data_IF_473200458371
#
_entry.id   IF_473200458371
#
_cell.length_a   1.000
_cell.length_b   1.000
_cell.length_c   1.000
_cell.angle_alpha   90.00
_cell.angle_beta   90.00
_cell.angle_gamma   90.00
#
_symmetry.space_group_name_H-M   'P 1'
#
loop_
_entity.id
_entity.type
_entity.pdbx_description
1 polymer ?
#
# COMPACT_ATOMS: atom_id res chain seq x y z
N UNK A 1 18.04 -0.67 5.59
CA UNK A 1 17.31 -1.67 4.94
C UNK A 1 16.28 -1.40 3.54
N UNK A 2 16.58 -1.83 2.55
CA UNK A 2 15.93 -1.83 1.17
C UNK A 2 14.55 -1.97 1.52
N UNK A 3 13.70 -1.31 1.23
CA UNK A 3 12.21 -1.67 1.37
C UNK A 3 11.58 -1.90 0.04
N UNK A 4 10.69 -2.85 0.14
CA UNK A 4 9.85 -3.02 -1.55
C UNK A 4 8.66 -3.02 -1.60
N UNK A 5 8.33 -1.72 -2.76
CA UNK A 5 6.89 -0.84 -2.95
C UNK A 5 5.94 -2.41 -4.14
N UNK A 6 5.17 -2.77 -3.79
CA UNK A 6 4.34 -3.50 -5.05
C UNK A 6 3.57 -3.38 -5.88
N UNK A 7 3.96 -3.02 -7.09
CA UNK A 7 3.18 -2.58 -8.24
C UNK A 7 2.64 -3.77 -9.26
N UNK A 8 0.96 -3.73 -9.00
CA UNK A 8 0.22 -4.62 -10.03
C UNK A 8 -0.24 -3.51 -10.79
N UNK A 9 -0.11 -4.48 -12.44
CA UNK A 9 -0.51 -3.80 -13.68
C UNK A 9 -0.50 -4.45 -14.22
N UNK A 10 -1.70 -4.94 -15.06
CA UNK A 10 -1.83 -5.51 -16.29
C UNK A 10 -1.25 -5.48 -17.54
N UNK A 11 -0.82 -6.13 -18.16
CA UNK A 11 0.35 -6.15 -19.41
C UNK A 11 -0.67 -4.88 -20.50
N UNK A 12 -1.80 -4.55 -20.84
CA UNK A 12 -2.21 -3.39 -21.46
C UNK A 12 -2.06 -2.38 -21.56
N UNK A 13 -1.32 -1.77 -20.41
CA UNK A 13 -1.41 -0.32 -20.05
C UNK A 13 0.76 0.36 -20.01
N UNK A 14 1.14 -0.43 -21.08
CA UNK A 14 2.54 -0.20 -21.10
C UNK A 14 3.09 0.43 -22.40
N UNK A 15 2.62 2.10 -22.36
CA UNK A 15 3.72 2.72 -23.37
C UNK A 15 4.49 3.47 -21.51
N UNK A 16 5.83 3.59 -21.29
CA UNK A 16 6.37 4.05 -20.57
C UNK A 16 6.94 3.89 -19.65
N UNK A 17 7.45 2.51 -19.41
CA UNK A 17 8.35 2.13 -18.59
C UNK A 17 9.08 1.83 -19.39
N UNK A 18 9.77 2.48 -20.82
CA UNK A 18 10.88 1.93 -21.58
C UNK A 18 11.92 2.71 -22.25
N UNK A 19 11.62 3.94 -21.49
CA UNK A 19 12.70 4.97 -22.50
C UNK A 19 14.26 4.35 -21.67
N UNK A 20 14.91 4.18 -22.50
CA UNK A 20 15.88 4.11 -22.68
C UNK A 20 16.62 5.40 -22.20
N UNK A 21 17.90 5.36 -21.15
CA UNK A 21 18.52 6.76 -21.01
C UNK A 21 19.24 7.17 -22.36
N UNK A 22 18.67 8.37 -23.08
CA UNK A 22 19.36 9.25 -23.76
C UNK A 22 19.53 10.17 -22.88
N UNK A 23 21.22 10.59 -23.25
CA UNK A 23 21.78 11.68 -22.50
C UNK A 23 20.75 13.28 -23.01
N UNK A 24 19.72 13.13 -22.16
CA UNK A 24 19.31 14.83 -22.50
C UNK A 24 20.24 15.57 -21.62
N UNK A 25 20.57 16.93 -22.75
CA UNK A 25 21.57 17.87 -21.95
C UNK A 25 20.70 18.77 -21.17
N UNK A 26 21.32 19.04 -20.04
CA UNK A 26 21.11 19.76 -19.13
C UNK A 26 19.91 21.25 -19.31
N UNK A 27 18.64 20.70 -18.35
CA UNK A 27 17.79 21.69 -18.96
C UNK A 27 18.25 23.09 -17.99
N UNK A 28 17.94 24.16 -18.34
CA UNK A 28 17.88 25.63 -17.93
C UNK A 28 17.65 25.59 -16.76
N UNK A 29 18.34 25.72 -15.89
CA UNK A 29 18.59 25.79 -14.25
C UNK A 29 17.10 26.54 -14.18
N UNK A 30 15.45 26.18 -14.07
CA UNK A 30 14.60 26.75 -13.25
C UNK A 30 15.03 27.68 -12.16
N UNK A 31 15.25 29.02 -12.61
CA UNK A 31 15.20 29.93 -11.56
C UNK A 31 14.17 29.62 -10.30
N UNK A 32 14.77 29.11 -9.16
CA UNK A 32 13.84 28.76 -8.04
C UNK A 32 13.49 30.42 -7.70
N UNK A 33 11.71 30.25 -7.95
CA UNK A 33 11.11 31.21 -7.31
C UNK A 33 11.49 31.57 -6.09
N UNK A 34 12.14 32.58 -5.18
CA UNK A 34 12.34 33.02 -4.15
C UNK A 34 11.51 32.14 -3.31
N UNK A 35 11.54 31.73 -2.01
CA UNK A 35 10.76 31.49 -1.18
C UNK A 35 10.04 32.55 -0.85
N UNK A 36 8.79 32.92 -1.19
CA UNK A 36 8.03 33.66 -0.98
C UNK A 36 7.06 33.21 0.01
N UNK A 37 7.18 34.04 1.43
CA UNK A 37 5.78 33.45 2.53
C UNK A 37 4.38 33.52 1.92
N UNK A 38 4.30 32.33 1.19
CA UNK A 38 2.58 32.07 0.26
C UNK A 38 2.28 31.49 1.67
N UNK A 39 1.27 31.16 2.03
CA UNK A 39 0.40 30.56 3.14
C UNK A 39 0.77 29.17 2.08
N UNK A 40 0.74 27.73 2.88
CA UNK A 40 0.60 26.52 2.24
C UNK A 40 -1.19 26.25 2.13
N UNK A 41 -1.87 27.40 2.62
CA UNK A 41 -3.27 26.93 2.76
C UNK A 41 -3.76 27.72 1.58
N UNK A 42 -3.13 28.51 0.87
CA UNK A 42 -3.28 29.69 -0.72
C UNK A 42 -2.86 28.95 -1.57
N UNK A 43 -1.45 28.02 -1.50
CA UNK A 43 -1.08 27.33 -2.28
C UNK A 43 -2.23 26.24 -2.85
N UNK A 44 -3.01 25.79 -1.48
CA UNK A 44 -3.85 24.57 -1.66
C UNK A 44 -5.17 24.91 -2.86
N UNK A 45 -5.27 26.09 -1.71
CA UNK A 45 -7.00 26.94 -2.71
C UNK A 45 -6.44 27.21 -4.19
N UNK A 46 -5.21 27.82 -4.95
CA UNK A 46 -4.99 28.04 -6.13
C UNK A 46 -4.82 26.85 -7.19
N UNK A 47 -4.59 25.39 -6.41
CA UNK A 47 -4.55 24.38 -7.00
C UNK A 47 -6.37 23.93 -7.04
N UNK A 48 -6.63 23.98 -6.13
CA UNK A 48 -8.35 23.96 -6.60
C UNK A 48 -8.91 24.59 -8.02
N UNK A 49 -8.84 26.00 -7.91
CA UNK A 49 -9.03 26.67 -9.03
C UNK A 49 -8.36 26.06 -10.49
N UNK A 50 -6.99 25.76 -10.47
CA UNK A 50 -6.11 24.85 -11.11
C UNK A 50 -7.20 23.68 -12.05
N UNK A 51 -7.55 23.21 -11.47
CA UNK A 51 -9.05 21.94 -11.44
C UNK A 51 -10.16 22.25 -11.65
N UNK A 52 -10.18 23.47 -11.69
CA UNK A 52 -12.05 23.99 -11.87
C UNK A 52 -12.97 23.35 -10.96
N UNK A 53 -12.07 22.94 -9.81
CA UNK A 53 -12.71 22.47 -8.46
C UNK A 53 -12.95 23.65 -7.40
N UNK A 54 -14.22 23.11 -6.70
CA UNK A 54 -14.93 24.22 -5.61
C UNK A 54 -13.97 23.97 -4.27
N UNK A 55 -13.13 24.29 -3.43
CA UNK A 55 -12.94 24.13 -2.19
C UNK A 55 -14.31 23.77 -1.60
N UNK A 56 -13.93 22.68 -0.16
CA UNK A 56 -15.09 22.68 0.83
C UNK A 56 -15.55 24.04 1.57
N UNK A 57 -17.12 23.98 1.55
CA UNK A 57 -17.79 24.99 2.39
C UNK A 57 -17.04 25.61 3.51
N UNK A 58 -16.35 24.84 4.65
CA UNK A 58 -15.65 25.21 5.76
C UNK A 58 -14.61 26.32 5.24
N UNK A 59 -13.65 26.18 4.12
CA UNK A 59 -12.89 26.52 3.33
C UNK A 59 -12.90 27.74 3.05
N UNK A 60 -14.70 28.41 2.74
CA UNK A 60 -14.72 29.67 1.79
C UNK A 60 -15.37 30.44 2.77
N UNK A 61 -15.36 31.12 4.01
CA UNK A 61 -15.36 32.13 5.24
C UNK A 61 -14.16 33.18 4.32
N UNK A 62 -14.91 34.40 4.51
CA UNK A 62 -13.97 35.95 4.39
C UNK A 62 -12.47 35.63 5.07
N UNK A 63 -11.43 35.94 4.85
CA UNK A 63 -9.93 35.94 5.28
C UNK A 63 -9.49 34.35 5.28
N UNK A 64 -10.26 33.18 4.67
CA UNK A 64 -9.68 31.96 4.93
C UNK A 64 -8.69 31.93 3.87
N UNK A 65 -7.39 31.31 4.10
CA UNK A 65 -6.32 31.20 2.85
C UNK A 65 -6.32 30.43 1.73
N UNK A 66 -7.18 29.78 2.20
CA UNK A 66 -8.06 28.84 0.49
C UNK A 66 -8.79 29.23 -0.14
N UNK A 67 -9.44 30.29 0.49
CA UNK A 67 -10.40 30.89 0.16
C UNK A 67 -9.37 32.27 -1.28
N UNK A 68 -8.90 32.74 -0.45
CA UNK A 68 -8.13 34.07 -1.26
C UNK A 68 -7.22 33.76 -2.32
N UNK A 69 -6.49 32.17 -2.00
CA UNK A 69 -5.76 31.26 -3.32
C UNK A 69 -6.72 30.85 -4.26
N UNK A 70 -7.85 30.80 -4.09
CA UNK A 70 -8.84 29.95 -5.06
C UNK A 70 -9.18 30.62 -5.63
N UNK A 71 -9.58 32.23 -5.13
CA UNK A 71 -10.28 33.15 -5.75
C UNK A 71 -9.00 33.79 -6.70
N UNK A 72 -7.60 34.10 -6.29
CA UNK A 72 -6.98 34.46 -7.04
C UNK A 72 -6.52 33.71 -8.50
N UNK A 73 -6.38 32.48 -7.65
CA UNK A 73 -6.35 31.22 -8.89
C UNK A 73 -7.57 30.90 -10.00
N UNK A 74 -8.86 31.52 -9.42
CA UNK A 74 -9.71 31.41 -10.29
C UNK A 74 -9.95 32.39 -11.19
N UNK A 75 -8.94 33.85 -11.09
CA UNK A 75 -8.87 35.60 -12.27
C UNK A 75 -7.50 34.89 -12.72
N UNK A 76 -6.77 34.38 -12.95
CA UNK A 76 -5.73 33.79 -13.95
C UNK A 76 -5.86 32.73 -14.55
N UNK A 77 -6.63 31.40 -14.23
CA UNK A 77 -6.75 30.23 -14.99
C UNK A 77 -7.48 30.74 -15.91
N UNK A 78 -9.35 31.77 -15.87
CA UNK A 78 -9.81 31.77 -16.80
C UNK A 78 -10.57 30.54 -17.25
N UNK A 79 -10.20 30.14 -18.98
CA UNK A 79 -10.69 29.13 -19.72
C UNK A 79 -9.35 27.63 -19.51
N UNK A 80 -8.17 27.99 -19.07
CA UNK A 80 -6.79 27.14 -18.86
C UNK A 80 -6.96 26.07 -17.85
N UNK A 81 -7.95 25.82 -17.52
CA UNK A 81 -8.55 24.76 -15.99
C UNK A 81 -7.27 23.16 -17.02
N UNK A 82 -7.06 22.77 -16.04
CA UNK A 82 -7.04 20.84 -16.00
C UNK A 82 -8.41 20.42 -15.38
N UNK A 83 -8.00 18.77 -16.37
CA UNK A 83 -9.25 17.92 -16.09
C UNK A 83 -9.32 17.44 -14.01
N UNK A 84 -9.88 17.51 -13.52
CA UNK A 84 -10.85 17.23 -11.97
C UNK A 84 -11.13 15.86 -12.76
N UNK A 85 -9.90 15.09 -12.38
CA UNK A 85 -9.89 13.57 -12.58
C UNK A 85 -10.14 13.15 -10.81
N UNK A 86 -10.81 12.10 -10.44
CA UNK A 86 -11.00 11.69 -9.16
C UNK A 86 -9.82 11.26 -8.44
N UNK A 87 -8.47 11.02 -9.09
CA UNK A 87 -7.42 10.95 -7.96
C UNK A 87 -6.68 12.75 -7.77
N UNK A 88 -7.29 13.20 -8.75
CA UNK A 88 -6.81 14.84 -8.08
C UNK A 88 -7.99 15.03 -7.11
N UNK A 89 -8.99 15.04 -7.44
CA UNK A 89 -10.39 15.23 -6.40
C UNK A 89 -9.91 14.55 -4.88
N UNK A 90 -9.50 13.11 -4.88
CA UNK A 90 -8.82 12.67 -3.93
C UNK A 90 -7.08 13.57 -2.98
N UNK A 91 -6.13 13.85 -4.39
CA UNK A 91 -5.24 14.56 -3.82
C UNK A 91 -5.26 15.82 -2.87
N UNK A 92 -6.06 16.85 -3.25
CA UNK A 92 -6.39 18.08 -3.21
C UNK A 92 -7.21 17.90 -1.83
N UNK A 93 -7.92 16.98 -1.27
CA UNK A 93 -8.40 16.41 -0.12
C UNK A 93 -7.55 16.11 0.97
N UNK A 94 -6.28 15.40 0.25
CA UNK A 94 -5.51 14.47 1.14
C UNK A 94 -4.83 16.19 1.93
N UNK A 95 -4.38 16.79 1.28
CA UNK A 95 -3.46 18.14 1.16
C UNK A 95 -4.25 19.03 2.32
N UNK A 96 -5.17 18.91 1.87
CA UNK A 96 -6.21 20.07 2.87
C UNK A 96 -6.48 19.30 4.20
N UNK A 97 -6.92 18.13 4.29
CA UNK A 97 -7.08 17.45 5.10
C UNK A 97 -4.79 17.17 6.41
N UNK A 98 -3.94 16.95 5.55
CA UNK A 98 -2.78 16.83 6.50
C UNK A 98 -2.70 18.95 6.97
N UNK A 99 -3.02 19.80 6.05
CA UNK A 99 -2.72 21.02 6.03
C UNK A 99 -3.67 21.43 7.53
N UNK A 100 -4.88 20.76 7.45
CA UNK A 100 -5.71 21.03 9.11
C UNK A 100 -5.24 20.34 10.10
N UNK A 101 -4.51 19.35 10.08
CA UNK A 101 -4.24 18.77 11.28
C UNK A 101 -2.82 19.32 11.63
N UNK A 102 -2.00 19.86 11.09
CA UNK A 102 -0.37 20.22 10.58
C UNK A 102 0.36 19.08 10.65
N UNK A 103 -0.12 18.95 9.41
CA UNK A 103 0.60 17.31 9.30
C UNK A 103 1.70 17.49 8.15
N UNK A 104 3.32 17.03 7.58
CA UNK A 104 3.58 17.65 6.84
C UNK A 104 2.96 16.53 5.35
N UNK A 105 2.96 17.33 4.32
CA UNK A 105 2.99 16.42 3.01
C UNK A 105 3.48 16.93 2.16
N UNK A 106 4.55 15.48 1.63
CA UNK A 106 5.27 15.87 0.78
C UNK A 106 4.10 15.62 -1.04
N UNK A 107 4.52 17.00 -1.70
CA UNK A 107 3.95 16.87 -3.00
C UNK A 107 4.81 16.10 -4.46
N UNK A 108 6.08 15.76 -3.98
CA UNK A 108 6.49 14.75 -4.67
C UNK A 108 6.27 13.75 -4.30
N UNK A 109 6.17 13.07 -3.04
CA UNK A 109 5.94 11.47 -3.09
C UNK A 109 4.65 11.58 -3.37
N UNK A 110 3.57 12.32 -2.87
CA UNK A 110 2.11 12.00 -3.09
C UNK A 110 1.27 12.92 -4.39
N UNK A 111 1.80 11.95 -5.42
CA UNK A 111 0.98 12.51 -6.43
C UNK A 111 -0.64 12.09 -7.02
N UNK A 112 -1.21 12.76 -8.12
CA UNK A 112 -2.08 12.14 -8.13
C UNK A 112 -2.02 11.09 -9.11
N UNK A 113 -1.03 11.02 -10.26
CA UNK A 113 -0.23 9.37 -10.30
C UNK A 113 -0.40 8.40 -9.60
N UNK A 114 -0.03 8.72 -8.11
CA UNK A 114 -0.06 7.91 -7.10
C UNK A 114 -1.18 7.13 -6.47
N UNK A 115 -2.13 8.77 -6.49
CA UNK A 115 -3.56 8.31 -5.98
C UNK A 115 -4.58 7.30 -6.98
N UNK A 116 -3.98 7.69 -8.72
CA UNK A 116 -4.73 6.73 -9.70
C UNK A 116 -3.78 5.44 -9.69
N UNK A 117 -3.03 5.09 -9.08
CA UNK A 117 -2.47 3.82 -9.07
C UNK A 117 -3.19 2.68 -7.86
N UNK A 118 -3.59 3.59 -7.00
CA UNK A 118 -4.27 2.78 -6.10
C UNK A 118 -5.78 2.51 -6.14
N UNK A 119 -6.65 3.56 -7.34
CA UNK A 119 -7.90 3.46 -7.82
C UNK A 119 -7.70 2.37 -8.58
N UNK A 120 -6.79 1.08 -8.82
CA UNK A 120 -7.09 0.16 -9.46
C UNK A 120 -7.33 -1.09 -8.59
N UNK A 121 -7.35 -0.66 -7.15
CA UNK A 121 -8.43 -1.88 -5.89
C UNK A 121 -9.59 -1.39 -6.22
N UNK A 122 -10.09 -3.07 -6.77
CA UNK A 122 -11.42 -3.00 -6.48
C UNK A 122 -12.17 -3.09 -5.60
N UNK A 123 -11.26 -3.79 -4.21
CA UNK A 123 -12.56 -4.56 -3.42
C UNK A 123 -11.28 -3.80 -2.10
N UNK A 124 -12.08 -3.35 -0.96
CA UNK A 124 -11.67 -2.65 -0.26
C UNK A 124 -10.57 -4.01 0.60
N UNK A 125 -9.54 -4.02 1.34
CA UNK A 125 -8.91 -4.56 1.37
C UNK A 125 -9.40 -5.27 3.16
N UNK A 126 -10.60 -4.44 4.64
CA UNK A 126 -10.76 -5.24 5.05
C UNK A 126 -11.93 -5.95 5.30
N UNK A 127 -12.97 -5.63 4.61
CA UNK A 127 -14.05 -5.93 4.10
C UNK A 127 -14.55 -6.40 2.92
N UNK A 128 -13.60 -6.71 2.23
CA UNK A 128 -14.28 -7.57 0.82
C UNK A 128 -15.16 -6.95 -0.21
N UNK A 129 -15.98 -5.93 0.01
CA UNK A 129 -17.01 -5.02 -0.66
C UNK A 129 -16.30 -4.58 -1.27
N UNK A 130 -16.71 -4.19 -2.83
CA UNK A 130 -16.15 -3.34 -3.94
C UNK A 130 -16.28 -1.96 -3.02
N UNK A 131 -15.49 -1.18 -3.53
CA UNK A 131 -14.95 -0.07 -3.79
C UNK A 131 -15.51 1.01 -4.28
N UNK A 132 -16.42 2.48 -3.64
CA UNK A 132 -17.07 3.01 -4.69
C UNK A 132 -16.53 4.63 -4.41
N UNK A 133 -16.87 5.38 -5.09
CA UNK A 133 -16.12 6.44 -5.27
C UNK A 133 -16.11 7.34 -4.25
N UNK A 134 -16.93 7.02 -2.69
CA UNK A 134 -16.29 7.62 -1.57
C UNK A 134 -15.17 6.78 -1.01
N UNK A 135 -14.77 5.99 -1.88
CA UNK A 135 -13.37 5.58 -0.88
C UNK A 135 -12.63 6.58 -0.75
N UNK A 136 -11.87 6.04 0.81
CA UNK A 136 -11.30 7.42 1.76
C UNK A 136 -9.56 6.64 1.66
N UNK A 137 -8.34 7.39 1.04
CA UNK A 137 -7.30 7.42 1.31
C UNK A 137 -7.09 7.09 3.06
N UNK A 138 -6.41 6.39 3.45
CA UNK A 138 -5.55 6.63 4.66
C UNK A 138 -4.11 6.27 4.70
N UNK A 139 -3.05 6.73 5.49
CA UNK A 139 -2.26 5.98 6.03
C UNK A 139 -2.34 4.65 6.56
N UNK A 140 -1.73 3.87 6.28
CA UNK A 140 -1.46 2.65 7.30
C UNK A 140 -0.75 2.50 8.77
N UNK A 141 0.73 2.94 8.63
CA UNK A 141 0.78 3.81 9.53
C UNK A 141 0.95 5.25 10.03
N UNK A 142 0.15 5.43 11.44
CA UNK A 142 -0.08 7.26 11.53
C UNK A 142 0.73 7.69 11.36
N UNK A 143 2.56 7.02 12.03
CA UNK A 143 3.45 7.38 12.46
C UNK A 143 4.36 7.76 11.31
N UNK A 144 4.15 7.19 10.04
CA UNK A 144 4.66 7.57 8.93
C UNK A 144 4.25 8.84 8.20
N UNK A 145 2.76 8.98 8.66
CA UNK A 145 2.04 10.15 8.34
C UNK A 145 1.35 9.37 6.58
N UNK A 146 1.92 10.84 5.82
CA UNK A 146 1.27 10.71 4.76
C UNK A 146 2.70 10.97 3.55
N UNK A 147 2.85 9.48 3.23
CA UNK A 147 4.17 8.66 2.57
C UNK A 147 3.61 8.07 1.75
N UNK A 148 4.40 8.25 0.33
CA UNK A 148 3.93 7.17 -0.86
C UNK A 148 4.58 5.64 -0.15
N UNK A 149 4.24 4.70 -0.72
CA UNK A 149 4.16 3.46 0.15
C UNK A 149 3.35 3.20 1.16
N UNK A 150 2.89 4.02 2.10
CA UNK A 150 2.02 3.67 3.15
C UNK A 150 0.67 4.24 3.11
N UNK A 151 -0.23 4.42 1.90
CA UNK A 151 -1.34 4.48 1.55
C UNK A 151 -2.29 3.16 1.12
N UNK A 152 -3.32 3.10 1.87
CA UNK A 152 -4.66 2.28 1.34
C UNK A 152 -5.71 3.30 0.96
N UNK A 153 -6.42 2.67 0.37
CA UNK A 153 -7.79 3.01 -0.31
C UNK A 153 -8.56 1.87 0.43
N UNK A 154 -9.64 2.38 1.52
CA UNK A 154 -10.34 1.87 2.02
C UNK A 154 -12.14 2.26 1.82
N UNK A 155 -13.00 1.50 2.13
CA UNK A 155 -14.81 1.56 2.75
C UNK A 155 -14.61 3.15 3.15
N UNK A 156 -15.80 3.86 3.25
CA UNK A 156 -15.76 5.19 4.30
C UNK A 156 -16.29 4.62 5.77
N UNK A 157 -16.89 3.49 6.19
CA UNK A 157 -17.00 3.23 7.41
C UNK A 157 -15.66 2.44 7.92
N UNK A 158 -15.33 1.80 7.10
CA UNK A 158 -13.71 1.87 8.03
C UNK A 158 -12.45 2.27 7.60
N UNK A 159 -12.39 3.91 6.94
CA UNK A 159 -11.53 4.49 6.64
C UNK A 159 -11.65 5.71 8.03
N UNK A 160 -13.19 5.87 8.79
CA UNK A 160 -13.17 6.43 10.07
C UNK A 160 -12.96 5.67 11.31
N UNK A 161 -12.74 4.64 11.86
CA UNK A 161 -12.41 3.71 12.49
C UNK A 161 -10.79 3.91 12.27
N UNK A 162 -10.35 3.70 11.28
CA UNK A 162 -8.87 3.37 11.05
C UNK A 162 -8.36 4.88 11.75
N UNK A 163 -8.82 5.68 11.56
CA UNK A 163 -7.98 6.89 12.35
C UNK A 163 -7.92 7.06 13.53
N UNK A 164 -8.26 6.44 14.15
CA UNK A 164 -7.62 5.82 16.06
C UNK A 164 -7.25 4.92 15.93
N UNK A 165 -7.38 3.58 15.14
CA UNK A 165 -6.91 2.39 15.12
C UNK A 165 -5.20 2.26 14.82
N UNK A 166 -4.03 2.20 15.96
CA UNK A 166 -2.97 1.83 15.90
C UNK A 166 -2.63 0.63 15.54
N UNK A 167 -1.56 0.21 15.64
CA UNK A 167 -0.77 -1.15 15.96
C UNK A 167 -1.67 -2.23 17.04
N UNK A 168 -1.09 -1.38 18.58
CA UNK A 168 -1.33 -2.18 19.96
C UNK A 168 -2.64 -2.40 20.11
N UNK A 169 -3.31 -1.09 19.47
CA UNK A 169 -5.03 -1.27 19.77
C UNK A 169 -5.42 -2.43 18.92
N UNK A 170 -5.14 -2.38 17.50
CA UNK A 170 -5.21 -3.66 16.50
C UNK A 170 -5.25 -4.67 17.31
N UNK A 171 -4.16 -5.22 18.10
CA UNK A 171 -3.51 -6.20 18.39
C UNK A 171 -4.55 -6.87 19.65
N UNK A 172 -4.24 -5.72 20.53
CA UNK A 172 -5.39 -6.04 21.62
C UNK A 172 -6.98 -6.27 21.56
N UNK A 173 -7.57 -5.39 20.05
CA UNK A 173 -8.79 -5.51 19.68
C UNK A 173 -8.81 -7.24 19.06
N UNK A 174 -8.30 -7.85 18.46
CA UNK A 174 -8.19 -9.11 17.98
C UNK A 174 -8.28 -10.37 18.79
N UNK A 175 -7.09 -9.93 20.14
CA UNK A 175 -6.98 -10.72 21.06
C UNK A 175 -8.64 -11.06 21.86
N UNK A 176 -9.06 -9.68 21.55
CA UNK A 176 -10.22 -9.72 22.82
C UNK A 176 -11.72 -10.47 21.97
N UNK A 177 -11.33 -10.78 20.78
CA UNK A 177 -12.82 -11.20 19.43
C UNK A 177 -12.10 -12.75 19.70
N UNK A 178 -10.82 -12.92 19.77
CA UNK A 178 -10.33 -14.20 19.37
C UNK A 178 -10.73 -15.01 20.92
N UNK A 179 -10.67 -14.67 22.12
CA UNK A 179 -11.16 -14.81 22.97
C UNK A 179 -12.90 -15.37 23.49
N UNK A 180 -13.59 -14.57 22.46
CA UNK A 180 -15.26 -14.53 22.30
C UNK A 180 -15.68 -14.21 20.78
N UNK A 181 -15.45 -15.30 20.28
CA UNK A 181 -15.47 -15.08 18.52
C UNK A 181 -16.74 -14.16 17.99
N UNK A 182 -18.09 -14.89 19.11
CA UNK A 182 -19.35 -13.72 18.48
C UNK A 182 -19.45 -12.25 18.55
N UNK A 183 -18.53 -11.62 19.79
CA UNK A 183 -18.47 -10.57 20.14
C UNK A 183 -18.05 -10.08 18.94
N UNK A 184 -18.78 -8.38 18.89
CA UNK A 184 -18.15 -7.06 17.78
C UNK A 184 -17.22 -6.52 18.33
N UNK A 185 -16.30 -6.46 18.67
CA UNK A 185 -15.51 -5.41 18.76
C UNK A 185 -15.57 -4.02 17.85
N UNK A 186 -15.36 -2.53 18.68
CA UNK A 186 -16.20 -1.88 17.50
C UNK A 186 -16.73 -1.77 16.49
N UNK A 187 -17.86 -2.78 16.75
CA UNK A 187 -18.73 -3.18 15.54
C UNK A 187 -17.63 -3.98 14.03
N UNK A 188 -16.59 -4.69 14.47
CA UNK A 188 -16.27 -5.31 13.84
C UNK A 188 -16.00 -6.51 13.96
N UNK A 189 -16.79 -7.80 13.32
CA UNK A 189 -16.31 -9.09 13.52
C UNK A 189 -15.16 -9.99 13.14
N UNK A 190 -14.31 -10.77 13.80
CA UNK A 190 -13.03 -11.55 14.04
C UNK A 190 -12.52 -11.39 12.48
N UNK A 191 -13.03 -11.54 11.67
CA UNK A 191 -12.37 -11.72 10.27
C UNK A 191 -11.99 -10.35 9.62
N UNK A 192 -12.53 -9.30 10.25
CA UNK A 192 -12.08 -7.91 9.85
C UNK A 192 -10.91 -7.34 10.71
N UNK A 193 -10.76 -7.88 11.93
CA UNK A 193 -9.97 -7.70 12.74
C UNK A 193 -8.89 -8.45 12.25
N UNK A 194 -8.68 -9.57 11.87
CA UNK A 194 -8.02 -10.48 11.41
C UNK A 194 -6.75 -9.72 10.43
N UNK A 195 -7.99 -9.20 9.09
CA UNK A 195 -7.58 -8.43 8.44
C UNK A 195 -6.54 -6.57 8.57
N UNK A 196 -6.79 -6.42 9.73
CA UNK A 196 -6.82 -5.19 10.22
C UNK A 196 -5.51 -5.11 10.87
N UNK A 197 -5.18 -6.28 11.86
CA UNK A 197 -3.83 -6.42 12.25
C UNK A 197 -2.91 -6.87 11.15
N UNK A 198 -3.16 -7.85 10.37
CA UNK A 198 -2.58 -8.13 9.00
C UNK A 198 -1.88 -7.01 8.08
N UNK A 199 -2.98 -5.62 7.76
CA UNK A 199 -2.46 -5.01 6.90
C UNK A 199 -1.83 -4.01 7.61
N UNK A 200 -1.76 -3.69 8.94
CA UNK A 200 -0.88 -2.89 9.73
C UNK A 200 0.40 -3.39 10.24
N UNK A 201 0.46 -4.79 10.25
CA UNK A 201 1.89 -5.05 10.53
C UNK A 201 2.64 -5.07 9.19
N UNK A 202 2.12 -4.67 8.12
CA UNK A 202 2.76 -4.72 6.63
C UNK A 202 3.83 -3.55 6.92
N UNK A 203 3.33 -2.06 7.38
CA UNK A 203 3.43 -0.91 7.64
C UNK A 203 4.52 -0.75 9.10
N UNK A 204 4.58 -1.70 9.70
CA UNK A 204 4.83 -1.23 11.35
C UNK A 204 6.35 -2.35 11.33
N UNK A 205 6.89 -1.15 12.05
CA UNK A 205 8.38 -2.31 12.36
C UNK A 205 8.45 -3.41 13.21
N UNK A 206 8.26 -4.38 13.41
CA UNK A 206 8.32 -5.76 14.33
C UNK A 206 9.62 -6.38 14.38
N UNK A 207 9.81 -6.84 15.72
CA UNK A 207 10.85 -8.40 15.58
C UNK A 207 10.50 -8.93 14.53
N UNK A 208 11.62 -9.81 14.06
CA UNK A 208 11.45 -10.93 13.21
C UNK A 208 10.15 -12.03 13.46
N UNK A 209 10.50 -12.80 14.69
CA UNK A 209 9.52 -13.89 15.07
C UNK A 209 8.01 -13.21 15.10
N UNK A 210 8.36 -12.29 15.37
CA UNK A 210 6.31 -11.40 15.76
C UNK A 210 6.14 -11.69 14.35
N UNK A 211 6.81 -10.71 13.30
CA UNK A 211 6.35 -10.35 12.01
C UNK A 211 6.17 -11.54 11.01
N UNK A 212 6.75 -12.75 11.33
CA UNK A 212 6.48 -14.03 11.00
C UNK A 212 5.25 -14.80 11.13
N UNK A 213 5.23 -14.74 13.03
CA UNK A 213 3.90 -15.07 13.30
C UNK A 213 2.61 -14.93 12.62
N UNK A 214 2.15 -12.86 11.77
CA UNK A 214 1.34 -13.01 11.60
C UNK A 214 0.78 -13.12 10.20
N UNK A 215 -0.20 -14.44 10.14
CA UNK A 215 -1.05 -14.85 8.69
C UNK A 215 -1.36 -13.40 7.81
N UNK A 216 -1.19 -13.94 6.88
CA UNK A 216 -1.08 -12.48 5.91
C UNK A 216 -2.87 -12.31 4.93
N UNK A 217 -3.45 -11.83 6.02
CA UNK A 217 -5.29 -12.44 5.68
C UNK A 217 -5.34 -11.25 4.73
N UNK A 218 -4.54 -10.39 4.54
CA UNK A 218 -4.38 -9.36 3.17
C UNK A 218 -3.77 -9.51 2.43
N UNK A 219 -3.86 -9.64 1.31
CA UNK A 219 -2.28 -9.61 0.79
C UNK A 219 -2.29 -7.92 0.15
N UNK A 220 -0.72 -7.35 0.20
CA UNK A 220 -0.64 -6.25 0.12
C UNK A 220 -1.27 -5.65 -1.02
N UNK A 221 -2.04 -4.50 -0.45
CA UNK A 221 -2.26 -3.35 -1.78
C UNK A 221 -1.50 -2.73 -2.33
N UNK A 222 -1.27 -2.07 -3.22
CA UNK A 222 -0.87 -1.62 -4.68
C UNK A 222 -0.16 -0.43 -3.79
N UNK A 223 0.96 -0.63 -4.68
CA UNK A 223 2.16 0.16 -4.16
C UNK A 223 2.26 0.49 -2.64
N UNK A 224 2.17 -0.22 -1.43
CA UNK A 224 2.48 -0.42 -0.31
C UNK A 224 3.82 -0.68 -0.01
N UNK A 225 4.65 0.16 0.56
CA UNK A 225 6.46 -0.39 1.01
C UNK A 225 6.10 -1.18 2.48
N UNK A 226 6.43 -2.45 2.25
CA UNK A 226 6.42 -3.00 3.00
C UNK A 226 8.04 -2.90 4.10
N UNK A 227 7.74 -3.16 5.25
CA UNK A 227 8.64 -2.93 6.48
C UNK A 227 9.49 -4.12 7.12
N UNK A 228 8.40 -5.05 7.06
CA UNK A 228 9.31 -6.29 7.75
C UNK A 228 10.02 -7.33 6.63
N UNK A 229 11.36 -7.88 6.55
CA UNK A 229 11.70 -8.23 5.45
C UNK A 229 10.80 -9.52 4.89
N UNK A 230 10.61 -10.24 6.13
CA UNK A 230 9.71 -11.37 6.89
C UNK A 230 8.30 -12.05 5.99
N UNK A 231 7.67 -10.50 6.54
CA UNK A 231 6.62 -10.77 5.54
C UNK A 231 6.72 -9.78 4.34
N UNK A 232 7.81 -9.01 3.44
CA UNK A 232 7.69 -9.48 2.23
C UNK A 232 8.43 -10.83 1.84
N UNK A 233 8.69 -11.23 2.57
CA UNK A 233 8.88 -12.69 1.48
C UNK A 233 7.64 -13.60 1.46
N UNK A 234 6.76 -13.43 2.46
CA UNK A 234 5.79 -13.91 2.48
C UNK A 234 4.83 -13.28 1.40
N UNK A 235 4.63 -11.78 1.41
CA UNK A 235 4.00 -11.46 0.40
C UNK A 235 4.20 -11.97 -0.71
N UNK A 236 5.44 -11.80 -1.69
CA UNK A 236 6.31 -12.23 -2.55
C UNK A 236 5.69 -13.81 -2.95
N UNK A 237 6.02 -14.72 -2.06
CA UNK A 237 6.08 -16.23 -2.47
C UNK A 237 4.58 -16.26 -2.66
N UNK A 238 3.49 -15.50 -1.98
CA UNK A 238 2.17 -15.66 -1.92
C UNK A 238 1.35 -15.45 -3.52
N UNK A 239 2.11 -13.85 -3.85
CA UNK A 239 1.69 -13.25 -5.10
C UNK A 239 2.07 -14.28 -6.25
N UNK A 240 2.96 -14.82 -6.33
CA UNK A 240 3.33 -15.85 -7.48
C UNK A 240 2.52 -16.86 -7.46
N UNK A 241 1.73 -17.34 -6.80
CA UNK A 241 0.72 -18.13 -7.20
C UNK A 241 -0.76 -17.85 -7.55
N UNK A 242 -0.68 -16.43 -7.37
CA UNK A 242 -1.93 -15.77 -8.09
C UNK A 242 -1.83 -15.42 -9.21
N UNK A 243 -0.87 -15.87 -10.15
CA UNK A 243 -0.28 -15.12 -11.42
C UNK A 243 -0.29 -16.30 -12.50
N UNK A 244 -1.11 -16.71 -13.58
CA UNK A 244 -0.69 -17.70 -14.55
C UNK A 244 0.45 -18.05 -14.62
N UNK A 245 0.96 -19.67 -14.91
CA UNK A 245 2.14 -20.37 -15.05
C UNK A 245 2.83 -20.63 -13.64
N UNK A 246 2.56 -20.44 -12.19
CA UNK A 246 3.04 -20.68 -11.24
C UNK A 246 3.59 -22.24 -11.23
N UNK A 247 3.38 -23.01 -11.86
CA UNK A 247 4.05 -24.06 -11.06
C UNK A 247 5.63 -24.36 -12.26
N UNK A 248 5.84 -23.82 -13.10
CA UNK A 248 7.08 -23.82 -13.39
C UNK A 248 7.87 -22.69 -12.75
N UNK A 249 7.23 -21.34 -12.20
CA UNK A 249 8.03 -20.82 -11.11
C UNK A 249 7.98 -21.34 -9.71
N UNK A 250 7.42 -22.47 -9.33
CA UNK A 250 7.90 -22.70 -7.78
C UNK A 250 8.48 -24.01 -8.03
N UNK A 251 9.26 -24.46 -9.00
CA UNK A 251 10.24 -25.03 -9.54
C UNK A 251 11.61 -24.24 -9.24
N UNK A 252 11.72 -23.21 -9.59
CA UNK A 252 12.53 -22.01 -10.09
C UNK A 252 12.83 -21.44 -8.63
N UNK A 253 11.99 -21.48 -7.88
CA UNK A 253 11.57 -20.46 -6.24
C UNK A 253 11.83 -21.85 -5.78
N UNK A 254 11.86 -22.90 -5.54
CA UNK A 254 12.66 -24.07 -4.64
C UNK A 254 13.87 -24.31 -4.88
N UNK A 255 14.41 -24.25 -6.72
CA UNK A 255 16.18 -23.62 -6.60
C UNK A 255 16.59 -23.32 -6.59
N UNK A 256 16.49 -21.94 -6.11
CA UNK A 256 16.68 -20.46 -5.58
C UNK A 256 17.14 -20.81 -4.19
N UNK A 257 16.51 -21.46 -3.93
CA UNK A 257 16.70 -21.65 -2.00
C UNK A 257 17.54 -22.25 -1.45
N UNK A 258 18.25 -22.28 -0.06
CA UNK A 258 19.56 -22.99 0.15
C UNK A 258 18.81 -24.36 0.60
N UNK A 259 19.87 -24.98 0.23
CA UNK A 259 19.80 -26.54 0.53
C UNK A 259 18.93 -26.92 1.76
N UNK A 260 19.10 -26.08 2.63
CA UNK A 260 18.71 -26.57 4.31
C UNK A 260 17.10 -26.00 4.03
N UNK A 261 16.90 -25.31 3.54
CA UNK A 261 15.46 -24.70 3.37
C UNK A 261 14.55 -25.27 2.65
N UNK A 262 14.92 -26.03 1.59
CA UNK A 262 14.36 -26.25 0.41
C UNK A 262 13.02 -27.45 0.59
N UNK A 263 13.24 -28.08 1.75
CA UNK A 263 12.29 -29.25 2.24
C UNK A 263 11.04 -28.12 2.88
N UNK A 264 11.83 -27.46 4.13
CA UNK A 264 10.59 -26.84 4.33
C UNK A 264 9.83 -25.81 3.69
N UNK A 265 10.43 -25.20 2.67
CA UNK A 265 9.95 -24.16 1.52
C UNK A 265 8.78 -25.21 1.14
N UNK A 266 9.02 -26.66 0.24
CA UNK A 266 8.41 -27.18 -0.78
C UNK A 266 7.00 -27.63 0.62
N UNK A 267 7.26 -28.27 1.92
CA UNK A 267 5.88 -28.57 2.52
C UNK A 267 5.18 -27.20 3.00
N UNK A 268 5.50 -25.63 2.97
CA UNK A 268 5.01 -24.94 3.31
C UNK A 268 4.33 -24.47 1.76
N UNK A 269 4.38 -24.18 0.88
CA UNK A 269 4.67 -24.52 -0.73
C UNK A 269 3.57 -24.80 -0.82
N UNK A 270 3.30 -26.19 -0.94
CA UNK A 270 2.79 -27.28 -1.16
C UNK A 270 1.26 -27.06 -0.28
N UNK A 271 1.47 -26.99 0.92
CA UNK A 271 0.20 -26.63 1.81
C UNK A 271 -0.32 -25.21 1.45
N UNK A 272 0.47 -24.48 1.39
CA UNK A 272 -0.39 -22.74 0.76
C UNK A 272 -1.13 -23.38 -0.51
N UNK A 273 -0.78 -23.87 -1.62
CA UNK A 273 -1.62 -24.16 -2.50
C UNK A 273 -2.65 -25.05 -2.34
N UNK A 274 -2.89 -26.37 -1.69
CA UNK A 274 -3.36 -27.07 -1.71
C UNK A 274 -4.73 -26.45 -1.01
N UNK A 275 -4.13 -25.79 -0.17
CA UNK A 275 -5.47 -24.66 0.69
C UNK A 275 -6.11 -23.87 -0.06
N UNK A 276 -5.82 -22.95 -0.64
CA UNK A 276 -5.92 -22.11 -2.06
C UNK A 276 -6.99 -22.81 -2.96
N UNK A 277 -6.50 -23.77 -3.29
CA UNK A 277 -7.14 -24.79 -4.29
C UNK A 277 -8.29 -25.49 -3.61
N UNK A 278 -8.41 -25.73 -2.71
CA UNK A 278 -9.96 -26.25 -1.70
C UNK A 278 -10.58 -25.23 -1.86
N UNK A 279 -10.03 -23.99 -1.04
CA UNK A 279 -11.20 -22.61 -0.73
C UNK A 279 -11.27 -22.15 -2.06
N UNK A 280 -10.68 -22.39 -3.28
CA UNK A 280 -11.18 -22.00 -4.69
C UNK A 280 -12.13 -22.84 -5.55
N UNK A 281 -12.08 -23.87 -4.97
CA UNK A 281 -13.07 -25.05 -6.00
C UNK A 281 -14.63 -24.94 -6.05
N UNK A 282 -15.41 -23.67 -6.94
CA UNK A 282 -16.13 -23.51 -7.44
C UNK A 282 -16.25 -22.03 -7.90
N UNK A 283 -15.35 -21.09 -7.73
CA UNK A 283 -16.04 -19.35 -8.31
C UNK A 283 -14.44 -18.88 -9.31
N UNK A 284 -14.83 -17.89 -9.82
CA UNK A 284 -14.05 -17.24 -10.68
C UNK A 284 -12.48 -15.99 -10.72
N UNK A 285 -11.40 -16.41 -11.25
CA UNK A 285 -10.30 -15.73 -11.44
C UNK A 285 -9.92 -14.49 -10.32
N UNK A 286 -10.84 -13.56 -9.81
CA UNK A 286 -10.75 -12.73 -8.61
C UNK A 286 -10.66 -13.72 -7.27
N UNK A 287 -11.03 -14.70 -7.08
CA UNK A 287 -10.84 -15.35 -6.07
C UNK A 287 -9.53 -15.74 -5.22
N UNK A 288 -8.48 -16.32 -6.58
CA UNK A 288 -7.45 -16.64 -6.18
C UNK A 288 -6.72 -15.67 -4.72
N UNK A 289 -6.85 -14.77 -4.86
CA UNK A 289 -5.93 -14.06 -4.24
C UNK A 289 -6.43 -13.99 -2.77
N UNK A 290 -8.01 -13.74 -2.81
CA UNK A 290 -8.97 -14.17 -1.78
C UNK A 290 -8.70 -15.45 -1.02
N UNK A 291 -8.65 -16.32 -1.69
CA UNK A 291 -8.32 -18.14 -1.20
C UNK A 291 -7.30 -18.23 -1.19
N UNK A 292 -6.10 -17.20 -1.53
CA UNK A 292 -4.38 -17.33 -0.49
C UNK A 292 -4.57 -16.57 0.80
N UNK A 293 -5.08 -15.27 0.37
CA UNK A 293 -5.62 -14.37 1.66
C UNK A 293 -5.86 -15.69 3.05
N UNK A 294 -7.14 -16.33 2.96
CA UNK A 294 -7.51 -17.17 3.40
C UNK A 294 -6.91 -18.39 3.94
N UNK A 295 -5.99 -18.66 2.82
CA UNK A 295 -5.50 -20.24 3.06
C UNK A 295 -4.25 -19.91 4.21
N UNK A 296 -3.60 -18.21 4.48
CA UNK A 296 -3.11 -18.54 4.99
C UNK A 296 -3.77 -18.10 7.08
N UNK A 297 -4.78 -18.65 6.97
CA UNK A 297 -5.53 -18.59 8.17
C UNK A 297 -5.21 -20.27 8.61
N UNK A 298 -5.09 -21.24 7.85
CA UNK A 298 -5.13 -22.55 8.07
C UNK A 298 -3.75 -22.73 8.71
N UNK A 299 -4.73 -23.96 10.09
CA UNK A 299 -2.98 -24.03 11.31
C UNK A 299 -1.76 -24.83 10.32
N UNK A 300 -2.19 -25.57 10.02
CA UNK A 300 -1.41 -26.09 9.15
C UNK A 300 -0.15 -25.85 8.16
N UNK A 301 -0.76 -24.44 7.24
CA UNK A 301 0.10 -24.01 6.69
C UNK A 301 0.37 -22.79 7.54
N UNK A 302 0.44 -22.21 8.60
CA UNK A 302 1.29 -21.33 9.47
C UNK A 302 2.25 -22.20 10.02
N UNK A 303 1.81 -23.88 10.71
CA UNK A 303 2.73 -24.46 11.64
C UNK A 303 4.07 -24.65 10.49
N UNK A 304 3.67 -24.87 9.09
CA UNK A 304 4.87 -25.23 8.44
C UNK A 304 5.41 -23.65 7.70
N UNK A 305 4.79 -22.81 7.84
CA UNK A 305 5.56 -21.30 7.55
C UNK A 305 6.76 -20.75 8.98
N UNK A 306 6.21 -21.29 10.00
CA UNK A 306 6.68 -20.67 11.45
C UNK A 306 8.46 -21.55 11.24
N UNK A 307 8.15 -23.00 10.76
CA UNK A 307 9.31 -23.90 10.84
C UNK A 307 9.85 -23.47 9.52
N UNK A 308 9.83 -23.16 8.70
CA UNK A 308 10.39 -22.41 7.55
C UNK A 308 11.02 -21.21 7.96
N UNK A 309 10.54 -20.08 8.80
CA UNK A 309 10.57 -19.04 9.58
C UNK A 309 11.97 -19.14 10.57
N UNK A 310 11.82 -20.40 11.25
CA UNK A 310 12.65 -20.42 12.03
C UNK A 310 14.09 -20.86 11.58
N UNK A 311 14.24 -21.45 10.56
CA UNK A 311 15.46 -21.58 9.55
C UNK A 311 15.72 -20.16 8.67
N UNK A 312 15.07 -19.14 8.85
CA UNK A 312 15.41 -18.08 7.76
C UNK A 312 15.09 -16.70 8.76
N UNK A 313 16.30 -16.05 8.75
CA UNK A 313 16.02 -14.67 9.53
C UNK A 313 15.94 -13.59 8.67
N UNK A 314 15.91 -12.76 9.41
CA UNK A 314 15.20 -11.05 8.48
C UNK A 314 16.85 -10.97 7.16
N UNK A 315 17.65 -11.36 7.49
CA UNK A 315 18.75 -10.78 6.44
C UNK A 315 18.51 -11.80 5.34
N UNK A 316 18.46 -13.42 5.67
CA UNK A 316 18.26 -14.69 4.30
C UNK A 316 16.69 -13.97 3.81
N UNK A 317 15.85 -14.00 4.57
CA UNK A 317 14.66 -13.40 3.83
C UNK A 317 14.54 -12.12 3.04
N UNK A 318 15.63 -11.00 3.30
CA UNK A 318 15.72 -10.09 2.55
C UNK A 318 16.46 -10.36 1.45
N UNK A 319 17.65 -11.33 1.44
CA UNK A 319 18.41 -11.66 0.68
C UNK A 319 17.44 -12.48 -0.56
N UNK A 320 16.45 -13.51 0.01
CA UNK A 320 15.86 -14.39 -1.01
C UNK A 320 14.87 -13.74 -1.63
N UNK A 321 14.13 -12.20 -1.15
CA UNK A 321 13.14 -11.41 -1.99
C UNK A 321 14.19 -10.41 -2.86
N UNK A 322 14.92 -10.48 -2.64
CA UNK A 322 16.02 -9.68 -3.48
C UNK A 322 16.32 -10.52 -4.90
N UNK A 323 16.54 -12.10 -4.34
CA UNK A 323 16.32 -12.67 -5.49
C UNK A 323 15.14 -12.75 -6.34
N UNK A 324 13.84 -13.22 -5.39
CA UNK A 324 13.07 -13.30 -6.63
C UNK A 324 12.21 -12.39 -7.21
N UNK A 325 12.59 -10.86 -6.73
CA UNK A 325 12.62 -9.83 -7.72
C UNK A 325 13.31 -9.17 -8.54
N UNK A 326 14.45 -9.72 -8.51
CA UNK A 326 15.44 -9.26 -9.63
C UNK A 326 15.00 -9.65 -11.43
N UNK A 327 14.72 -10.14 -11.77
CA UNK A 327 13.87 -10.58 -12.96
C UNK A 327 12.00 -10.10 -12.77
N UNK A 328 11.92 -9.12 -13.52
CA UNK A 328 10.24 -8.33 -13.85
C UNK A 328 9.66 -9.98 -13.74
N UNK A 329 8.46 -10.23 -12.64
CA UNK A 329 7.58 -11.45 -13.08
C UNK A 329 6.86 -10.75 -13.77
N UNK A 330 5.91 -11.72 -14.43
CA UNK A 330 4.78 -11.68 -15.49
C UNK A 330 3.49 -10.89 -14.96
N UNK A 331 3.11 -9.91 -15.02
CA UNK A 331 1.62 -9.48 -13.99
C UNK A 331 2.30 -8.76 -12.72
N UNK A 332 3.65 -9.48 -12.01
CA UNK A 332 3.57 -8.43 -10.41
C UNK A 332 5.20 -7.67 -10.79
N UNK A 333 4.98 -6.35 -10.48
CA UNK A 333 6.24 -5.36 -10.83
C UNK A 333 6.82 -5.40 -8.80
N UNK A 334 7.90 -5.70 -8.17
CA UNK A 334 8.27 -5.15 -7.18
C UNK A 334 9.55 -4.24 -7.27
N UNK A 335 9.66 -3.08 -6.60
CA UNK A 335 10.17 -1.90 -6.69
C UNK A 335 10.96 -1.84 -5.18
N UNK A 336 12.55 -1.80 -5.12
CA UNK A 336 12.98 -2.12 -4.05
C UNK A 336 13.21 -0.37 -4.35
N UNK A 337 13.40 0.28 -3.01
CA UNK A 337 13.84 1.58 -2.69
C UNK A 337 15.12 1.49 -1.82
N UNK A 338 16.26 1.44 -2.32
CA UNK A 338 17.59 2.01 -1.73
C UNK A 338 17.45 3.08 -0.87
N UNK A 339 18.64 2.93 0.17
CA UNK A 339 18.39 3.93 1.62
C UNK A 339 18.30 5.02 1.32
N UNK A 340 18.52 5.83 0.03
CA UNK A 340 19.11 7.29 -1.08
C UNK A 340 17.66 7.74 -0.06
N UNK A 341 16.01 7.38 -0.24
CA UNK A 341 15.32 7.96 -0.33
C UNK A 341 14.58 7.98 1.49
N UNK A 342 14.85 7.46 2.23
CA UNK A 342 14.64 7.00 3.51
C UNK A 342 14.87 8.41 4.22
N UNK A 343 15.88 8.43 3.97
CA UNK A 343 17.62 9.80 4.89
C UNK A 343 16.79 11.17 4.51
N UNK A 344 16.41 11.33 3.32
CA UNK A 344 15.46 12.61 2.99
C UNK A 344 14.05 12.86 3.62
N UNK A 345 13.25 12.33 3.85
CA UNK A 345 12.68 12.21 4.71
C UNK A 345 12.44 12.40 6.19
N UNK A 346 13.34 12.25 6.38
CA UNK A 346 13.77 12.21 7.98
C UNK A 346 14.59 14.07 8.43
N UNK A 347 15.35 14.43 7.38
CA UNK A 347 16.52 15.68 7.14
C UNK A 347 15.08 17.23 6.37
N UNK A 348 14.12 16.26 6.52
CA UNK A 348 13.34 18.05 6.10
C UNK A 348 11.65 17.47 7.36
#
# INVERSE_FOLDING_TARGET
MNQATFNFAPRARRADIGAKHAVVAKPPVREQAPANDVDPGDAIGFEYARYALVPPAPCLWPGHPIREGWERGRRLMTRRTRPATLAVTRWLALRLAAWQRGEAFDDHQITPQVLRSLEVATHCPITGRALQDDACVAPIDLRRGWAAGNLVLLSPGIAERWKTIDWEMAKDALARVEAEPETLVEGLPLRHWRRVVALKSLATPLPHDEAASIPLHVLPPNRIRLVNPIQELQAVLTLQLAVPGWGQRARGLADSMPVALRNEFNLFFNSLLAQALRQNQGAAKTEMRDALAAAWGDAVVMRRWLRFTALADATLAETLVERLTREPMPGLYVVRHGEVEAQQAMAA
#
